data_IF_232492796726
#
_entry.id   IF_232492796726
#
_cell.length_a   1.000
_cell.length_b   1.000
_cell.length_c   1.000
_cell.angle_alpha   90.00
_cell.angle_beta   90.00
_cell.angle_gamma   90.00
#
_symmetry.space_group_name_H-M   'P 1'
#
loop_
_entity.id
_entity.type
_entity.pdbx_description
1 polymer ?
#
# COMPACT_ATOMS: atom_id res chain seq x y z
N UNK A 1 3.04 12.22 4.33
CA UNK A 1 4.03 11.67 2.95
C UNK A 1 4.26 11.96 1.96
N UNK A 2 4.76 12.43 0.91
CA UNK A 2 4.78 12.55 -0.17
C UNK A 2 4.88 11.65 -1.29
N UNK A 3 4.13 11.64 -2.59
CA UNK A 3 5.30 10.77 -4.03
C UNK A 3 4.59 12.11 -5.05
N UNK A 4 5.47 11.97 -5.84
CA UNK A 4 5.28 13.24 -7.19
C UNK A 4 4.46 14.43 -6.71
N UNK A 5 5.25 15.25 -5.35
CA UNK A 5 5.13 16.31 -5.08
C UNK A 5 3.66 16.36 -4.45
N UNK A 6 3.09 15.46 -4.49
CA UNK A 6 1.18 15.50 -3.82
C UNK A 6 1.61 14.60 -2.35
N UNK A 7 0.75 15.72 -1.17
CA UNK A 7 0.88 15.06 -0.38
C UNK A 7 -0.28 14.06 0.29
N UNK A 8 -0.11 13.02 1.24
CA UNK A 8 -1.15 12.35 2.07
C UNK A 8 -0.95 12.23 2.98
N UNK A 9 -2.11 12.05 3.84
CA UNK A 9 -2.46 11.65 5.51
C UNK A 9 -2.87 10.11 5.24
N UNK A 10 -1.83 9.85 6.32
CA UNK A 10 -2.29 8.11 6.15
C UNK A 10 -2.26 7.72 7.17
N UNK A 11 -3.11 6.39 7.46
CA UNK A 11 -3.12 5.72 8.67
C UNK A 11 -1.57 4.35 8.68
N UNK A 12 -1.35 4.05 9.54
CA UNK A 12 -0.26 3.03 9.28
C UNK A 12 -0.95 1.40 9.57
N UNK A 13 -0.82 0.29 8.93
CA UNK A 13 -0.59 -0.71 9.40
C UNK A 13 0.81 -1.40 9.17
N UNK A 14 1.18 -1.46 11.02
CA UNK A 14 2.69 -2.12 10.49
C UNK A 14 2.44 -3.82 11.42
N UNK A 15 1.75 -4.14 11.90
CA UNK A 15 1.25 -5.73 12.35
C UNK A 15 0.19 -6.30 11.88
N UNK A 16 0.29 -7.47 12.26
CA UNK A 16 -0.42 -8.72 11.33
C UNK A 16 -2.21 -8.33 11.34
N UNK A 17 -2.92 -7.60 12.13
CA UNK A 17 -4.08 -7.61 12.43
C UNK A 17 -4.55 -6.23 11.57
N UNK A 18 -3.38 -4.83 11.41
CA UNK A 18 -3.81 -4.21 10.98
C UNK A 18 -3.63 -4.01 9.88
N UNK A 19 -2.60 -4.87 8.71
CA UNK A 19 -2.84 -5.05 7.58
C UNK A 19 -3.60 -6.33 7.43
N UNK A 20 -4.12 -7.00 7.69
CA UNK A 20 -5.43 -7.88 7.12
C UNK A 20 -6.50 -7.15 7.36
N UNK A 21 -6.42 -6.40 8.54
CA UNK A 21 -7.91 -5.41 8.02
C UNK A 21 -8.27 -4.27 7.58
N UNK A 22 -6.76 -3.80 7.09
CA UNK A 22 -6.91 -2.65 5.73
C UNK A 22 -8.12 -1.75 6.11
N UNK A 23 -8.55 -1.49 4.67
CA UNK A 23 -9.55 -0.67 4.42
C UNK A 23 -10.62 -1.15 4.21
N UNK A 24 -11.09 -2.36 4.72
CA UNK A 24 -12.34 -2.90 5.09
C UNK A 24 -13.17 -2.67 5.65
N UNK A 25 -14.62 -2.46 5.37
CA UNK A 25 -15.88 -1.82 5.31
C UNK A 25 -15.70 -0.78 5.38
N UNK A 26 -14.88 0.63 4.94
CA UNK A 26 -15.22 1.83 4.83
C UNK A 26 -16.27 1.89 3.55
N UNK A 27 -16.72 2.86 4.06
CA UNK A 27 -17.50 3.68 2.71
C UNK A 27 -17.42 4.64 2.18
N UNK A 28 -16.15 5.08 2.65
CA UNK A 28 -15.42 6.45 2.05
C UNK A 28 -13.74 6.40 2.69
N UNK A 29 -12.95 7.18 1.73
CA UNK A 29 -11.53 7.70 2.15
C UNK A 29 -11.58 9.06 1.38
N UNK A 30 -10.97 9.31 2.60
CA UNK A 30 -10.99 11.48 2.23
C UNK A 30 -10.15 11.52 0.63
N UNK A 31 -10.53 12.82 0.03
CA UNK A 31 -9.22 13.04 -1.04
C UNK A 31 -7.31 13.41 -0.38
N UNK A 32 -6.48 12.83 -0.53
CA UNK A 32 -5.34 13.04 -0.51
C UNK A 32 -5.31 11.90 1.16
N UNK A 33 -6.05 11.30 1.16
CA UNK A 33 -5.99 10.30 2.85
C UNK A 33 -5.34 9.03 1.87
N UNK A 34 -5.53 8.33 2.59
CA UNK A 34 -4.58 6.31 2.29
C UNK A 34 -4.14 5.37 3.60
N UNK A 35 -3.75 4.76 2.92
CA UNK A 35 -2.80 3.43 4.21
C UNK A 35 -1.88 2.72 3.87
N UNK A 36 -0.75 3.21 4.60
CA UNK A 36 0.40 3.01 4.20
C UNK A 36 0.80 1.51 5.57
N UNK A 37 0.96 0.25 4.72
CA UNK A 37 1.62 -1.11 5.02
C UNK A 37 2.81 -0.75 5.37
N UNK A 38 3.65 -1.67 5.94
CA UNK A 38 4.59 -1.40 6.72
C UNK A 38 5.07 -3.23 6.85
N UNK A 39 5.55 -3.68 5.89
CA UNK A 39 5.85 -5.04 6.20
C UNK A 39 7.22 -4.89 6.96
N UNK A 40 7.98 -6.15 7.71
CA UNK A 40 8.98 -6.41 8.50
C UNK A 40 10.29 -6.45 7.37
N UNK A 41 10.20 -7.24 6.42
CA UNK A 41 11.05 -7.62 5.60
C UNK A 41 10.50 -7.40 3.89
N UNK A 42 11.68 -6.85 3.21
CA UNK A 42 10.88 -6.70 1.64
C UNK A 42 10.78 -7.97 0.92
N UNK A 43 9.67 -8.48 0.28
CA UNK A 43 9.55 -10.03 -0.09
C UNK A 43 8.02 -9.81 -1.44
N UNK A 44 8.08 -10.58 -1.78
CA UNK A 44 6.49 -10.62 -2.82
C UNK A 44 5.56 -10.21 -2.01
N UNK A 45 4.32 -9.38 -2.60
CA UNK A 45 3.26 -9.17 -1.74
C UNK A 45 2.12 -9.22 -2.44
N UNK A 46 1.09 -9.72 -1.84
CA UNK A 46 -0.55 -9.81 -3.45
C UNK A 46 -1.18 -9.10 -1.68
N UNK A 47 -2.26 -8.07 -2.26
CA UNK A 47 -3.37 -7.52 -1.69
C UNK A 47 -4.63 -8.02 -2.30
N UNK A 48 -5.72 -8.17 -1.76
CA UNK A 48 -7.24 -8.00 -2.31
C UNK A 48 -8.10 -7.05 -1.87
N UNK A 49 -9.56 -7.29 -2.32
CA UNK A 49 -10.23 -6.18 -2.01
C UNK A 49 -11.46 -6.79 -1.27
N UNK A 50 -11.29 -7.76 -0.65
CA UNK A 50 -12.01 -8.46 0.28
C UNK A 50 -12.95 -7.35 1.10
N UNK A 51 -14.24 -7.35 1.25
CA UNK A 51 -15.18 -6.54 2.11
C UNK A 51 -14.72 -4.79 2.06
N UNK A 52 -13.49 -4.82 0.93
CA UNK A 52 -13.15 -3.40 0.61
C UNK A 52 -14.09 -2.79 -0.27
N UNK A 53 -14.54 -1.81 0.13
CA UNK A 53 -16.04 -1.21 -0.46
C UNK A 53 -15.35 0.06 -1.23
N UNK A 54 -14.72 0.54 -1.23
CA UNK A 54 -14.27 2.03 -2.03
C UNK A 54 -13.05 0.85 -2.97
N UNK A 55 -13.36 1.22 -4.39
CA UNK A 55 -12.19 1.49 -5.53
C UNK A 55 -10.65 2.18 -5.29
N UNK A 56 -9.73 1.27 -5.38
CA UNK A 56 -8.23 1.39 -4.81
C UNK A 56 -7.36 1.48 -5.62
N UNK A 57 -6.09 2.77 -5.72
CA UNK A 57 -4.53 2.03 -6.21
C UNK A 57 -4.06 1.25 -5.26
N UNK A 58 -3.28 0.45 -5.57
CA UNK A 58 -2.39 -0.57 -4.54
C UNK A 58 -0.79 -0.24 -5.34
N UNK A 59 -0.28 0.79 -4.08
CA UNK A 59 0.87 0.79 -4.88
C UNK A 59 2.16 -0.19 -4.30
N UNK A 60 3.25 -0.54 -4.94
CA UNK A 60 4.27 -1.86 -4.38
C UNK A 60 5.23 -0.90 -4.24
N UNK A 61 6.48 -0.69 -3.02
CA UNK A 61 7.98 -0.07 -3.22
C UNK A 61 8.42 -0.95 -1.86
N UNK A 62 10.11 -0.50 -3.02
CA UNK A 62 11.27 -1.53 -2.49
C UNK A 62 11.72 -0.95 -0.68
N UNK A 63 12.62 -1.46 -0.34
CA UNK A 63 13.10 -0.99 0.73
C UNK A 63 13.86 0.45 1.06
N UNK A 64 14.09 0.57 -0.62
CA UNK A 64 14.54 2.21 -1.19
C UNK A 64 13.33 3.09 -1.09
N UNK A 65 12.32 2.40 -1.08
CA UNK A 65 10.51 3.30 -1.06
C UNK A 65 10.51 3.53 -2.45
N UNK A 66 11.34 2.83 -3.54
CA UNK A 66 11.23 2.80 -5.09
C UNK A 66 9.38 2.06 -5.47
N UNK A 67 8.59 2.75 -6.13
CA UNK A 67 7.77 2.88 -6.27
C UNK A 67 8.14 0.89 -7.47
N UNK A 68 7.81 -0.49 -7.51
CA UNK A 68 8.37 -1.55 -8.03
C UNK A 68 7.22 -1.67 -8.91
N UNK A 69 5.92 -1.68 -8.22
CA UNK A 69 4.80 -2.07 -9.07
C UNK A 69 3.46 -1.76 -8.71
N UNK A 70 2.36 -1.57 -9.64
CA UNK A 70 1.54 -1.13 -8.80
C UNK A 70 -0.38 -1.42 -9.65
N UNK A 71 -1.08 -1.37 -9.07
CA UNK A 71 -2.45 -2.07 -9.46
C UNK A 71 -3.65 -1.10 -9.61
N UNK A 72 -4.02 -0.38 -10.33
CA UNK A 72 -4.49 0.87 -10.79
C UNK A 72 -5.99 0.15 -10.50
N UNK A 73 -7.34 1.22 -10.46
CA UNK A 73 -8.53 1.43 -10.20
C UNK A 73 -9.22 -0.37 -10.03
N UNK A 74 -8.42 -0.92 -8.32
CA UNK A 74 -8.74 -2.03 -8.42
C UNK A 74 -10.68 -2.09 -7.73
N UNK A 75 -11.47 -2.42 -7.95
CA UNK A 75 -12.73 -2.50 -7.92
C UNK A 75 -12.99 -2.82 -6.32
N UNK A 76 -13.60 -3.11 -5.83
CA UNK A 76 -14.39 -3.50 -4.53
C UNK A 76 -14.50 -5.01 -4.84
N UNK A 77 -14.45 -5.54 -3.83
CA UNK A 77 -14.92 -7.26 -3.79
C UNK A 77 -15.85 -7.76 -2.99
N UNK A 78 -16.90 -7.80 -3.14
CA UNK A 78 -17.65 -8.61 -1.79
C UNK A 78 -17.78 -10.09 -2.05
N UNK A 79 -16.93 -10.59 -2.67
CA UNK A 79 -16.85 -12.50 -3.20
C UNK A 79 -16.07 -13.12 -1.97
N UNK A 80 -15.73 -12.34 -0.72
CA UNK A 80 -14.92 -12.97 0.36
C UNK A 80 -14.37 -13.89 -0.13
N UNK A 81 -13.73 -14.62 0.58
CA UNK A 81 -12.42 -15.43 -0.09
C UNK A 81 -12.39 -15.97 -1.42
N UNK A 82 -12.96 -15.62 -2.46
CA UNK A 82 -12.84 -15.71 -3.59
C UNK A 82 -12.24 -14.86 -4.56
N UNK A 83 -12.09 -13.42 -3.55
CA UNK A 83 -11.63 -12.21 -4.18
C UNK A 83 -10.37 -12.49 -5.15
N UNK A 84 -10.07 -11.81 -6.06
CA UNK A 84 -8.17 -12.29 -6.44
C UNK A 84 -7.87 -11.45 -5.56
N UNK A 85 -6.18 -11.73 -5.62
CA UNK A 85 -5.52 -11.39 -5.31
C UNK A 85 -4.64 -10.31 -6.30
N UNK A 86 -3.93 -9.61 -6.01
CA UNK A 86 -3.23 -8.44 -6.86
C UNK A 86 -2.01 -8.70 -6.20
N UNK A 87 -1.51 -9.22 -6.76
CA UNK A 87 0.25 -9.32 -6.50
C UNK A 87 1.18 -8.08 -7.14
N UNK A 88 2.44 -7.72 -6.35
CA UNK A 88 3.44 -7.24 -6.59
C UNK A 88 4.02 -7.62 -7.40
N UNK A 89 4.66 -6.78 -8.75
CA UNK A 89 5.17 -7.56 -9.92
C UNK A 89 7.03 -7.40 -9.20
N UNK A 90 7.73 -7.10 -8.28
CA UNK A 90 8.62 -7.37 -7.64
C UNK A 90 8.58 -6.89 -6.27
N UNK A 91 9.29 -7.85 -5.55
CA UNK A 91 9.47 -7.50 -3.79
C UNK A 91 9.54 -6.23 -3.41
N UNK A 92 8.24 -5.93 -2.29
CA UNK A 92 7.97 -4.88 -1.92
C UNK A 92 8.10 -5.04 -0.42
N UNK A 93 8.29 -3.99 0.51
CA UNK A 93 8.17 -3.81 1.75
C UNK A 93 6.86 -3.14 2.49
N UNK A 94 6.96 -1.82 0.97
CA UNK A 94 5.39 -0.55 2.28
C UNK A 94 4.65 -1.08 0.65
N UNK A 95 3.41 -1.20 1.00
CA UNK A 95 2.19 -0.90 0.29
C UNK A 95 1.57 0.37 0.69
N UNK A 96 1.00 1.19 -0.16
CA UNK A 96 0.40 2.52 -0.01
C UNK A 96 -1.34 2.56 -0.56
N UNK A 97 -1.96 1.89 -0.60
CA UNK A 97 -3.72 2.30 -0.60
C UNK A 97 -3.83 3.38 -0.66
N UNK A 98 -4.09 4.26 -1.95
CA UNK A 98 -4.61 5.26 -2.40
C UNK A 98 -6.01 4.96 -2.82
N UNK A 99 -7.27 6.36 -2.84
CA UNK A 99 -7.96 6.05 -3.68
C UNK A 99 -7.68 6.21 -5.09
N UNK A 100 -8.63 5.31 -5.63
CA UNK A 100 -9.02 4.78 -7.39
C UNK A 100 -8.72 6.02 -8.21
N UNK A 101 -7.42 5.77 -9.08
CA UNK A 101 -7.45 6.76 -10.03
C UNK A 101 -6.30 7.93 -9.62
N UNK A 102 -5.97 8.27 -8.51
CA UNK A 102 -4.95 9.02 -7.44
C UNK A 102 -3.32 9.07 -8.50
N UNK A 103 -2.72 7.71 -8.25
CA UNK A 103 -1.23 7.37 -9.11
C UNK A 103 -1.85 7.71 -10.66
N UNK A 104 -3.09 7.66 -11.05
CA UNK A 104 -3.09 8.41 -12.65
C UNK A 104 -3.22 10.11 -13.07
N UNK A 105 -3.98 10.07 -11.35
CA UNK A 105 -4.11 12.02 -11.52
C UNK A 105 -2.48 12.64 -11.19
N UNK A 106 -1.84 12.06 -10.64
CA UNK A 106 -0.09 12.59 -10.26
C UNK A 106 0.67 12.23 -10.97
N UNK A 107 0.72 11.11 -12.14
CA UNK A 107 1.42 10.61 -13.36
C UNK A 107 2.45 9.75 -12.92
N UNK A 108 1.97 8.99 -12.08
CA UNK A 108 2.82 8.53 -11.14
C UNK A 108 3.22 6.95 -11.69
N UNK A 109 4.43 6.89 -11.92
CA UNK A 109 5.47 5.95 -12.84
C UNK A 109 6.44 4.95 -12.06
N UNK A 110 6.83 3.62 -12.27
CA UNK A 110 7.17 2.81 -11.90
C UNK A 110 9.03 3.74 -11.76
N UNK A 111 9.56 3.76 -10.31
CA UNK A 111 10.65 4.17 -10.16
C UNK A 111 10.69 5.22 -8.91
N UNK A 112 9.56 6.14 -8.82
CA UNK A 112 8.97 7.07 -8.14
C UNK A 112 9.37 6.45 -6.57
N UNK A 113 9.93 7.77 -6.11
CA UNK A 113 10.00 7.49 -4.87
C UNK A 113 8.90 8.14 -3.54
N UNK A 114 8.76 7.17 -2.68
CA UNK A 114 7.82 7.40 -1.55
C UNK A 114 8.68 7.84 -0.36
N UNK A 115 7.92 9.16 0.13
CA UNK A 115 8.55 10.30 1.30
C UNK A 115 7.98 10.05 2.48
N UNK A 116 8.55 9.33 2.94
CA UNK A 116 7.52 8.59 4.52
C UNK A 116 7.98 10.39 5.63
N UNK A 117 6.79 10.42 6.21
CA UNK A 117 7.13 11.37 7.06
C UNK A 117 8.54 11.07 8.64
N UNK A 118 8.81 11.78 8.98
CA UNK A 118 9.93 11.72 10.07
C UNK A 118 9.14 10.70 11.30
N UNK A 119 7.63 11.42 11.04
CA UNK A 119 6.53 11.06 12.64
C UNK A 119 6.20 9.77 12.43
N UNK A 120 6.31 9.15 11.62
CA UNK A 120 5.57 7.82 11.00
C UNK A 120 6.92 6.65 11.46
N UNK A 121 6.66 5.76 12.49
CA UNK A 121 7.66 4.63 13.02
C UNK A 121 7.61 3.72 11.82
N UNK A 122 8.96 3.26 11.47
CA UNK A 122 9.19 2.39 10.72
C UNK A 122 9.79 1.31 11.04
N UNK A 123 9.17 0.42 11.47
CA UNK A 123 10.14 -0.61 12.85
C UNK A 123 11.31 -0.68 11.42
N UNK A 124 12.66 -1.27 12.39
CA UNK A 124 13.98 -1.50 11.38
C UNK A 124 13.45 -3.05 11.46
N UNK A 125 13.99 -3.12 9.95
CA UNK A 125 14.27 -4.34 9.03
C UNK A 125 15.15 -5.26 10.22
N UNK A 126 14.05 -6.43 10.80
CA UNK A 126 14.90 -7.77 11.53
C UNK A 126 15.61 -8.72 10.69
N UNK A 127 16.75 -8.30 9.97
CA UNK A 127 18.27 -8.80 10.12
C UNK A 127 18.18 -10.14 11.14
N UNK A 128 17.63 -10.96 10.99
CA UNK A 128 18.01 -12.65 11.86
C UNK A 128 19.06 -12.52 11.10
N UNK A 129 20.39 -12.34 11.52
CA UNK A 129 21.61 -12.99 11.01
C UNK A 129 21.11 -14.85 11.19
N UNK A 130 20.93 -15.30 10.03
CA UNK A 130 21.02 -17.07 10.02
C UNK A 130 22.37 -16.73 10.95
N UNK A 131 22.41 -17.76 11.91
CA UNK A 131 23.30 -18.68 12.28
C UNK A 131 22.99 -20.36 11.82
#
# INVERSE_FOLDING_TARGET
>A
MELEGARYQVEVAADAASRAQGLMYRDSLEDGHGMLFIHDQQGPQAYWMKNTRIPLDILYFDNERRLVSQQRDVPPCSAGDRCPPYPSEAPARFVLELNAGQAAQIGLRNGAVLVISPSITVPETNAHTER
#
